data_IF_706536782402
#
_entry.id   IF_706536782402
#
_cell.length_a   1.000
_cell.length_b   1.000
_cell.length_c   1.000
_cell.angle_alpha   90.00
_cell.angle_beta   90.00
_cell.angle_gamma   90.00
#
_symmetry.space_group_name_H-M   'P 1'
#
loop_
_entity.id
_entity.type
_entity.pdbx_description
1 polymer ?
#
# COMPACT_ATOMS: atom_id res chain seq x y z
N UNK A 1 -12.12 0.69 -22.28
CA UNK A 1 -13.20 0.42 -21.27
C UNK A 1 -13.27 1.97 -20.57
N UNK A 2 -14.55 2.60 -21.22
CA UNK A 2 -14.80 3.81 -20.62
C UNK A 2 -14.45 3.84 -18.52
N UNK A 3 -14.07 5.23 -17.96
CA UNK A 3 -14.18 4.69 -16.52
C UNK A 3 -15.33 5.01 -16.19
N UNK A 4 -15.93 3.97 -15.56
CA UNK A 4 -17.72 4.71 -14.44
C UNK A 4 -17.75 5.95 -13.90
N UNK A 5 -18.70 6.54 -13.76
CA UNK A 5 -18.83 7.66 -13.68
C UNK A 5 -19.37 7.72 -12.42
N UNK A 6 -18.83 8.97 -11.11
CA UNK A 6 -18.30 8.80 -10.01
C UNK A 6 -19.66 9.15 -9.20
N UNK A 7 -20.63 9.88 -9.63
CA UNK A 7 -22.20 10.17 -9.52
C UNK A 7 -22.91 9.03 -9.29
N UNK A 8 -22.83 7.86 -10.24
CA UNK A 8 -23.10 6.46 -10.08
C UNK A 8 -22.91 5.89 -8.75
N UNK A 9 -21.97 5.85 -8.32
CA UNK A 9 -20.84 4.78 -7.46
C UNK A 9 -21.59 6.07 -6.28
N UNK A 10 -21.69 6.95 -5.93
CA UNK A 10 -21.88 7.72 -4.90
C UNK A 10 -23.88 7.47 -4.37
N UNK A 11 -24.75 7.53 -5.40
CA UNK A 11 -26.03 6.70 -5.21
C UNK A 11 -26.06 5.38 -4.82
N UNK A 12 -25.11 4.48 -5.40
CA UNK A 12 -25.18 3.14 -4.85
C UNK A 12 -24.59 2.73 -3.87
N UNK A 13 -23.92 3.71 -3.18
CA UNK A 13 -23.16 3.65 -1.56
C UNK A 13 -24.35 4.27 -1.00
N UNK A 14 -25.20 5.18 -0.90
CA UNK A 14 -26.06 5.92 -0.13
C UNK A 14 -27.25 5.04 -0.56
N UNK A 15 -27.66 4.43 -1.49
CA UNK A 15 -28.91 3.00 -1.41
C UNK A 15 -28.83 1.91 -0.45
N UNK A 16 -27.36 1.25 -0.47
CA UNK A 16 -26.98 0.31 0.35
C UNK A 16 -26.54 1.08 1.72
N UNK A 17 -25.69 1.94 1.66
CA UNK A 17 -26.17 2.37 3.56
C UNK A 17 -27.25 2.99 3.82
N UNK A 18 -28.17 3.26 3.21
CA UNK A 18 -29.60 3.41 3.56
C UNK A 18 -30.56 1.85 4.19
N UNK A 19 -30.10 0.94 2.53
CA UNK A 19 -30.27 -0.63 3.21
C UNK A 19 -29.71 -0.95 4.61
N UNK A 20 -28.53 -1.26 4.61
CA UNK A 20 -27.69 -1.50 5.91
C UNK A 20 -28.13 -0.65 7.39
N UNK A 21 -28.85 0.63 7.04
CA UNK A 21 -29.50 1.13 8.28
C UNK A 21 -30.64 0.91 8.37
N UNK A 22 -31.84 0.68 7.95
CA UNK A 22 -32.48 -0.31 8.30
C UNK A 22 -32.77 -1.78 8.90
N UNK A 23 -31.86 -2.51 8.30
CA UNK A 23 -31.31 -3.93 9.51
C UNK A 23 -30.80 -3.27 10.76
N UNK A 24 -30.66 -2.13 11.34
CA UNK A 24 -30.28 -1.68 12.49
C UNK A 24 -31.65 -2.37 13.43
N UNK A 25 -31.09 -3.12 14.39
CA UNK A 25 -32.11 -2.86 15.67
C UNK A 25 -32.07 -2.14 16.77
N UNK A 26 -33.79 -2.24 17.03
CA UNK A 26 -34.39 -1.23 17.64
C UNK A 26 -34.11 -1.46 19.08
N UNK A 27 -33.97 -0.61 19.78
CA UNK A 27 -33.87 -0.63 21.09
C UNK A 27 -34.66 0.14 22.41
N UNK A 28 -34.96 -0.09 23.53
CA UNK A 28 -35.64 0.54 24.46
C UNK A 28 -35.32 2.34 24.25
N UNK A 29 -36.73 3.26 24.04
CA UNK A 29 -36.38 4.65 23.74
C UNK A 29 -36.38 4.78 22.48
N UNK A 30 -36.57 4.45 21.87
CA UNK A 30 -36.62 4.04 20.01
C UNK A 30 -37.98 5.53 19.76
N UNK A 31 -37.76 5.73 18.55
CA UNK A 31 -39.12 7.19 18.10
C UNK A 31 -39.91 6.39 16.87
N UNK A 32 -41.06 6.50 17.20
CA UNK A 32 -42.15 6.09 16.49
C UNK A 32 -43.05 7.15 15.68
N UNK A 33 -43.24 6.86 14.63
CA UNK A 33 -43.90 8.21 13.47
C UNK A 33 -45.32 7.70 13.09
N UNK A 34 -46.50 8.07 13.89
CA UNK A 34 -47.97 8.16 12.99
C UNK A 34 -48.34 9.36 12.93
N UNK A 35 -48.84 9.59 11.62
CA UNK A 35 -49.48 10.41 10.21
C UNK A 35 -50.50 11.08 10.91
N UNK A 36 -51.63 9.88 11.98
CA UNK A 36 -53.31 10.09 12.39
C UNK A 36 -52.62 10.67 13.58
N UNK A 37 -51.65 10.57 14.49
CA UNK A 37 -51.66 11.17 16.24
C UNK A 37 -51.23 12.81 15.51
N UNK A 38 -52.04 13.66 16.41
CA UNK A 38 -52.08 14.78 16.87
C UNK A 38 -50.44 15.61 17.06
N UNK A 39 -49.68 14.37 17.76
CA UNK A 39 -48.63 14.65 18.13
C UNK A 39 -48.02 13.72 16.98
N UNK A 40 -47.17 13.23 16.19
CA UNK A 40 -46.87 12.32 14.99
C UNK A 40 -45.58 11.21 15.34
N UNK A 41 -45.09 12.33 17.05
CA UNK A 41 -43.97 11.36 17.37
C UNK A 41 -43.86 10.84 18.49
N UNK A 42 -43.79 9.51 18.71
CA UNK A 42 -44.44 8.75 19.62
C UNK A 42 -42.77 7.77 20.27
N UNK A 43 -42.60 7.01 21.17
CA UNK A 43 -41.58 6.46 22.15
C UNK A 43 -41.91 4.62 21.71
N UNK A 44 -40.98 4.13 21.33
CA UNK A 44 -40.90 2.55 21.60
C UNK A 44 -40.59 2.48 22.99
N UNK A 45 -41.45 1.91 23.85
CA UNK A 45 -40.80 1.38 25.53
C UNK A 45 -40.72 -0.28 25.41
N UNK A 46 -39.89 -0.92 25.89
CA UNK A 46 -39.60 -2.10 25.88
C UNK A 46 -39.88 -2.85 26.94
N UNK A 47 -40.94 -4.00 27.05
CA UNK A 47 -41.58 -4.68 28.03
C UNK A 47 -41.39 -5.99 28.66
N UNK A 48 -40.97 -6.07 26.82
CA UNK A 48 -39.86 -7.75 27.41
C UNK A 48 -39.05 -7.83 27.58
N UNK A 49 -38.25 -9.11 28.91
CA UNK A 49 -37.20 -9.30 29.10
C UNK A 49 -36.05 -9.41 28.33
N UNK A 50 -35.78 -8.56 27.36
CA UNK A 50 -34.54 -8.96 26.64
C UNK A 50 -33.40 -8.83 26.38
N UNK A 51 -32.06 -9.40 25.98
CA UNK A 51 -30.64 -9.18 26.08
C UNK A 51 -30.78 -7.12 25.49
N UNK A 52 -29.79 -6.50 26.09
CA UNK A 52 -29.56 -5.59 26.01
C UNK A 52 -28.56 -5.43 24.93
N UNK A 53 -28.67 -3.99 23.83
CA UNK A 53 -27.59 -3.47 23.27
C UNK A 53 -27.30 -1.79 23.79
N UNK A 54 -26.50 -1.44 23.81
CA UNK A 54 -25.99 -0.68 24.48
C UNK A 54 -27.00 0.04 25.68
N UNK A 55 -26.75 -1.01 26.95
CA UNK A 55 -27.42 -0.48 28.15
C UNK A 55 -28.88 -0.75 28.27
N UNK A 56 -29.66 -1.08 26.52
CA UNK A 56 -31.19 -0.93 26.29
C UNK A 56 -31.19 -2.20 25.90
N UNK A 57 -32.81 -2.50 26.44
CA UNK A 57 -33.22 -4.26 25.87
C UNK A 57 -33.79 -3.76 24.30
N UNK A 58 -33.48 -4.81 23.94
CA UNK A 58 -33.84 -4.88 22.45
C UNK A 58 -35.29 -5.45 22.10
N UNK A 59 -36.07 -4.70 21.20
CA UNK A 59 -37.67 -4.57 20.95
C UNK A 59 -37.48 -5.95 19.73
N UNK A 60 -39.14 -6.16 20.51
CA UNK A 60 -38.99 -7.17 19.24
C UNK A 60 -40.61 -7.33 19.16
N UNK A 61 -41.09 -8.54 18.62
CA UNK A 61 -42.20 -8.53 17.69
C UNK A 61 -43.48 -8.42 19.48
N UNK A 62 -42.90 -8.99 20.42
CA UNK A 62 -43.90 -8.95 21.54
C UNK A 62 -44.64 -7.26 21.55
N UNK A 63 -43.90 -6.43 21.25
CA UNK A 63 -43.63 -4.85 21.76
C UNK A 63 -45.35 -4.24 20.58
N UNK A 64 -46.38 -4.92 20.88
CA UNK A 64 -47.38 -4.69 20.10
C UNK A 64 -48.86 -4.06 20.62
N UNK A 65 -48.64 -3.47 21.80
CA UNK A 65 -49.69 -2.80 22.14
C UNK A 65 -49.44 -1.50 22.91
N UNK A 66 -50.50 -0.64 23.45
CA UNK A 66 -50.45 0.43 23.87
C UNK A 66 -49.67 0.64 25.44
N UNK A 67 -48.77 -0.86 25.77
CA UNK A 67 -48.09 -0.18 26.88
C UNK A 67 -46.67 -0.08 26.27
N UNK A 68 -46.54 -0.49 25.28
CA UNK A 68 -44.46 -0.49 24.29
C UNK A 68 -44.87 0.69 22.96
N UNK A 69 -46.08 1.27 22.47
CA UNK A 69 -45.91 2.12 21.50
C UNK A 69 -46.83 3.79 21.86
N UNK A 70 -45.87 4.32 22.58
CA UNK A 70 -46.46 5.68 23.63
C UNK A 70 -46.57 6.70 22.56
N UNK A 71 -47.60 7.37 22.46
CA UNK A 71 -48.25 8.63 22.15
C UNK A 71 -48.77 9.48 22.73
N UNK A 72 -48.62 10.25 22.92
CA UNK A 72 -49.20 11.80 23.65
C UNK A 72 -50.09 12.28 23.19
N UNK A 73 -50.61 11.95 21.59
CA UNK A 73 -51.47 12.65 21.18
C UNK A 73 -52.73 12.21 20.88
N UNK A 74 -53.71 12.74 20.38
CA UNK A 74 -54.90 12.07 19.83
C UNK A 74 -54.95 11.92 18.41
N UNK A 75 -56.09 10.64 18.32
CA UNK A 75 -55.92 10.22 16.90
C UNK A 75 -56.93 11.02 16.21
N UNK A 76 -56.58 11.43 14.93
CA UNK A 76 -56.97 12.92 13.96
C UNK A 76 -58.16 11.83 13.39
N UNK A 77 -58.53 10.34 13.27
CA UNK A 77 -59.72 9.66 12.58
C UNK A 77 -60.52 9.57 13.59
N UNK A 78 -60.06 9.30 14.89
CA UNK A 78 -61.28 9.90 15.93
C UNK A 78 -62.52 10.54 15.98
N UNK A 79 -64.14 10.52 16.25
CA UNK A 79 -64.71 11.59 16.18
C UNK A 79 -64.15 13.20 16.70
N UNK A 80 -64.21 13.92 16.06
CA UNK A 80 -63.47 15.38 15.99
C UNK A 80 -62.65 15.51 16.63
N UNK A 81 -61.07 14.16 16.50
CA UNK A 81 -60.05 14.11 16.53
C UNK A 81 -59.90 14.05 18.61
N UNK A 82 -60.91 13.76 19.41
CA UNK A 82 -61.13 13.69 20.41
C UNK A 82 -60.36 12.59 21.55
N UNK A 83 -60.16 11.28 20.75
CA UNK A 83 -59.79 10.63 22.01
C UNK A 83 -58.10 9.98 21.67
N UNK A 84 -57.49 10.01 23.20
CA UNK A 84 -56.23 9.77 22.81
C UNK A 84 -55.70 8.09 22.04
N UNK A 85 -54.64 8.47 21.22
CA UNK A 85 -54.20 7.73 20.92
C UNK A 85 -53.98 6.05 21.28
N UNK A 86 -53.88 6.40 22.92
CA UNK A 86 -53.53 5.34 23.92
C UNK A 86 -55.10 4.40 23.89
N UNK A 87 -55.73 4.72 24.05
CA UNK A 87 -57.25 4.56 24.40
C UNK A 87 -58.12 4.05 22.98
N UNK A 88 -57.48 4.46 21.89
CA UNK A 88 -58.05 3.68 20.20
C UNK A 88 -57.19 2.74 19.43
N UNK A 89 -55.70 2.78 20.04
CA UNK A 89 -55.08 2.31 18.71
C UNK A 89 -55.47 0.87 19.08
N UNK A 90 -55.45 0.18 18.10
CA UNK A 90 -55.73 -1.21 17.53
C UNK A 90 -54.37 -1.96 16.56
N UNK A 91 -53.47 -2.63 16.96
CA UNK A 91 -52.57 -2.75 16.10
C UNK A 91 -52.30 -4.11 15.84
N UNK A 92 -52.00 -4.01 14.41
CA UNK A 92 -51.80 -5.64 13.57
C UNK A 92 -50.19 -6.33 14.03
N UNK A 93 -49.58 -7.43 13.39
CA UNK A 93 -48.68 -7.61 13.61
C UNK A 93 -47.48 -6.56 13.12
N UNK A 94 -46.29 -7.12 13.66
CA UNK A 94 -45.09 -6.51 13.13
C UNK A 94 -44.59 -7.01 11.68
N UNK A 95 -44.15 -5.93 10.81
CA UNK A 95 -43.68 -6.39 9.88
C UNK A 95 -42.55 -6.30 9.32
N UNK A 96 -41.55 -7.01 8.26
CA UNK A 96 -40.04 -6.54 8.11
C UNK A 96 -39.30 -6.65 9.44
N UNK A 97 -39.34 -7.46 10.46
CA UNK A 97 -38.91 -8.07 11.48
C UNK A 97 -37.21 -8.65 11.27
N UNK A 98 -36.64 -9.02 11.98
CA UNK A 98 -35.32 -9.86 12.17
C UNK A 98 -35.27 -11.36 11.96
N UNK A 99 -34.62 -11.91 11.10
CA UNK A 99 -34.36 -13.48 11.36
C UNK A 99 -33.79 -14.23 12.76
N UNK A 100 -32.77 -13.01 13.32
CA UNK A 100 -32.21 -13.74 14.49
C UNK A 100 -33.30 -14.14 15.47
N UNK A 101 -32.89 -14.41 16.44
CA UNK A 101 -33.57 -14.74 17.86
C UNK A 101 -33.89 -13.68 19.03
N UNK A 102 -34.19 -13.27 19.92
CA UNK A 102 -33.81 -12.43 21.30
C UNK A 102 -34.87 -13.20 21.81
N UNK A 103 -34.15 -14.01 23.00
CA UNK A 103 -35.06 -15.08 23.69
C UNK A 103 -36.16 -15.64 23.15
N UNK A 104 -36.00 -15.89 21.89
CA UNK A 104 -37.37 -17.27 21.00
C UNK A 104 -38.41 -15.67 20.31
N UNK A 105 -37.68 -14.74 20.36
CA UNK A 105 -38.59 -13.40 19.56
C UNK A 105 -37.98 -12.63 18.36
N UNK A 106 -38.39 -12.62 17.37
CA UNK A 106 -38.05 -11.68 16.20
C UNK A 106 -37.85 -10.54 17.19
N UNK A 107 -36.81 -9.89 16.43
CA UNK A 107 -36.31 -8.49 17.15
C UNK A 107 -37.14 -7.58 15.56
N UNK A 108 -37.48 -6.67 16.39
CA UNK A 108 -37.42 -5.07 15.57
C UNK A 108 -36.62 -4.71 14.77
N UNK A 109 -35.92 -4.19 13.46
CA UNK A 109 -35.30 -3.33 12.98
C UNK A 109 -36.20 -2.03 12.74
N UNK A 110 -35.15 -1.11 12.51
CA UNK A 110 -35.81 0.43 11.87
C UNK A 110 -36.53 0.29 10.46
N UNK A 111 -36.62 -0.74 9.80
CA UNK A 111 -37.49 -1.20 8.97
C UNK A 111 -39.06 -1.98 9.00
N UNK A 112 -38.91 -1.97 10.28
CA UNK A 112 -40.17 -2.47 11.06
C UNK A 112 -41.30 -1.47 10.51
N UNK A 113 -42.11 -2.20 10.42
CA UNK A 113 -43.77 -1.18 10.60
C UNK A 113 -44.90 -2.14 11.45
N UNK A 114 -45.59 -1.29 12.03
CA UNK A 114 -47.00 -1.80 12.42
C UNK A 114 -48.30 -1.63 12.26
N UNK A 115 -49.08 -2.16 11.55
CA UNK A 115 -50.52 -1.44 11.19
C UNK A 115 -51.45 -1.02 12.43
N UNK A 116 -51.25 0.47 12.49
CA UNK A 116 -53.05 1.03 13.27
C UNK A 116 -54.04 0.71 12.59
N UNK A 117 -54.73 -0.16 12.61
CA UNK A 117 -56.06 -0.76 12.17
C UNK A 117 -57.45 0.02 12.37
N UNK A 118 -57.35 0.57 14.01
CA UNK A 118 -58.30 1.90 13.93
C UNK A 118 -57.81 3.08 12.98
N UNK A 119 -56.51 3.64 12.85
CA UNK A 119 -55.95 4.86 12.01
C UNK A 119 -56.05 4.50 10.67
N UNK A 120 -56.09 3.45 10.53
CA UNK A 120 -55.72 3.08 9.03
C UNK A 120 -54.56 2.95 8.13
N UNK A 121 -53.33 3.82 8.92
CA UNK A 121 -51.94 3.74 9.02
C UNK A 121 -51.21 2.78 9.41
N UNK A 122 -49.63 2.57 8.92
CA UNK A 122 -48.76 1.76 9.39
C UNK A 122 -47.89 3.14 10.42
N UNK A 123 -47.61 2.73 11.14
CA UNK A 123 -46.42 3.37 12.17
C UNK A 123 -45.79 3.06 12.19
N UNK A 124 -44.26 3.86 11.77
CA UNK A 124 -42.57 3.60 11.38
C UNK A 124 -41.96 3.92 12.52
N UNK A 125 -40.82 3.23 12.76
CA UNK A 125 -39.82 3.40 13.52
C UNK A 125 -38.80 4.40 12.45
N UNK A 126 -38.49 5.44 13.18
CA UNK A 126 -37.49 6.53 12.54
C UNK A 126 -36.66 6.84 13.15
N UNK A 127 -35.98 6.45 14.21
CA UNK A 127 -35.21 6.30 15.63
C UNK A 127 -34.85 4.78 16.13
N UNK A 128 -33.92 4.10 15.34
CA UNK A 128 -33.84 2.84 16.29
C UNK A 128 -33.54 2.72 17.83
N UNK A 129 -33.11 4.16 18.19
CA UNK A 129 -32.31 4.15 19.72
C UNK A 129 -30.85 3.97 19.65
N UNK A 130 -30.46 3.29 19.33
CA UNK A 130 -28.63 3.42 19.44
C UNK A 130 -28.25 4.91 18.63
N UNK A 131 -26.66 4.91 19.61
CA UNK A 131 -26.31 6.01 19.65
C UNK A 131 -24.90 5.44 19.36
N UNK A 132 -24.36 6.54 18.43
CA UNK A 132 -22.81 5.95 18.30
C UNK A 132 -22.33 7.11 18.93
N UNK A 133 -22.11 7.41 20.65
CA UNK A 133 -21.83 7.79 21.57
C UNK A 133 -20.47 7.06 22.55
N UNK A 134 -19.55 7.99 21.90
CA UNK A 134 -17.94 7.82 22.54
C UNK A 134 -17.44 8.29 23.82
N UNK A 135 -18.68 8.03 24.80
CA UNK A 135 -18.38 9.01 25.99
C UNK A 135 -17.20 9.09 27.04
N UNK A 136 -16.55 7.83 27.16
CA UNK A 136 -15.01 7.77 27.24
C UNK A 136 -14.55 6.15 27.37
N UNK A 137 -13.57 5.87 26.88
CA UNK A 137 -12.63 5.59 26.95
C UNK A 137 -11.74 5.22 27.88
N UNK A 138 -12.36 3.98 28.83
CA UNK A 138 -11.63 3.78 30.14
C UNK A 138 -10.65 2.62 29.61
N UNK A 139 -9.17 2.98 29.74
CA UNK A 139 -8.11 2.45 29.39
C UNK A 139 -7.03 1.23 30.58
N UNK A 140 -8.38 1.27 31.88
CA UNK A 140 -7.79 0.56 32.67
C UNK A 140 -8.89 -0.56 33.30
N UNK A 141 -8.74 -1.68 32.20
CA UNK A 141 -9.44 -3.02 32.83
C UNK A 141 -8.85 -3.92 31.44
N UNK A 142 -8.46 -5.13 31.98
CA UNK A 142 -8.03 -6.41 31.55
C UNK A 142 -6.97 -5.96 29.89
N UNK A 143 -5.75 -6.36 29.70
CA UNK A 143 -5.37 -6.62 29.09
C UNK A 143 -6.61 -6.97 27.61
N UNK A 144 -6.51 -5.97 26.64
CA UNK A 144 -6.83 -5.62 25.51
C UNK A 144 -5.62 -6.88 24.82
N UNK A 145 -6.12 -8.46 24.47
CA UNK A 145 -5.71 -8.92 23.74
C UNK A 145 -4.97 -8.49 22.28
N UNK A 146 -3.74 -7.71 22.27
CA UNK A 146 -3.42 -6.78 21.22
C UNK A 146 -3.76 -7.71 20.11
N UNK A 147 -4.48 -6.76 19.02
CA UNK A 147 -4.43 -6.89 18.11
C UNK A 147 -3.24 -7.09 17.56
N UNK A 148 -2.29 -8.06 17.83
CA UNK A 148 -1.38 -8.60 16.59
C UNK A 148 -2.00 -8.54 15.12
N UNK A 149 -1.52 -7.20 14.62
CA UNK A 149 -1.04 -6.88 13.26
C UNK A 149 -0.95 -8.61 12.84
N UNK A 150 -1.43 -9.26 12.22
CA UNK A 150 -0.73 -10.46 12.17
C UNK A 150 0.00 -10.19 10.42
N UNK A 151 1.67 -9.96 10.94
CA UNK A 151 2.11 -9.53 9.55
C UNK A 151 2.26 -10.86 8.41
N UNK A 152 1.46 -10.97 8.02
CA UNK A 152 0.95 -11.89 6.53
C UNK A 152 2.46 -11.57 5.46
N UNK A 153 3.07 -12.36 5.69
CA UNK A 153 4.34 -12.35 4.71
C UNK A 153 4.37 -13.67 4.03
N UNK A 154 5.07 -13.22 2.53
CA UNK A 154 5.14 -14.62 1.93
C UNK A 154 6.21 -14.15 0.92
N UNK A 155 7.71 -14.56 0.67
CA UNK A 155 8.83 -14.22 -0.36
C UNK A 155 9.81 -14.12 0.78
N UNK A 156 11.20 -13.21 0.09
CA UNK A 156 12.28 -13.53 0.63
C UNK A 156 12.98 -12.58 0.87
N UNK A 157 14.00 -12.39 2.26
CA UNK A 157 14.02 -11.94 3.75
C UNK A 157 15.80 -11.88 3.50
N UNK A 158 16.24 -10.99 3.30
CA UNK A 158 17.35 -9.85 3.38
C UNK A 158 17.39 -9.00 4.49
N UNK A 159 18.90 -9.05 5.16
CA UNK A 159 18.78 -7.99 5.62
C UNK A 159 19.09 -6.68 5.03
N UNK A 160 19.28 -4.96 6.17
CA UNK A 160 19.67 -3.86 5.02
C UNK A 160 21.00 -4.13 4.50
N UNK A 161 22.10 -4.94 5.21
CA UNK A 161 23.40 -5.65 4.75
C UNK A 161 23.38 -5.99 3.49
N UNK A 162 22.21 -6.36 2.86
CA UNK A 162 22.12 -7.30 2.03
C UNK A 162 22.50 -8.63 1.87
N UNK A 163 22.47 -9.51 3.38
CA UNK A 163 22.64 -10.83 3.27
C UNK A 163 21.28 -11.16 3.38
N UNK A 164 21.67 -12.53 2.73
CA UNK A 164 20.16 -13.31 2.39
C UNK A 164 19.64 -14.32 3.51
N UNK A 165 18.62 -13.63 4.55
CA UNK A 165 18.07 -15.12 5.56
C UNK A 165 17.55 -15.77 5.17
N UNK A 166 16.63 -16.06 4.20
CA UNK A 166 15.78 -17.34 3.91
C UNK A 166 14.21 -17.00 3.02
N UNK A 167 13.47 -17.84 2.74
CA UNK A 167 12.71 -17.58 1.94
C UNK A 167 11.18 -18.44 2.76
N UNK A 168 9.97 -17.47 3.20
CA UNK A 168 8.78 -17.98 3.87
C UNK A 168 8.08 -17.96 2.58
N UNK A 169 7.02 -19.31 2.25
CA UNK A 169 6.15 -19.95 1.41
C UNK A 169 6.67 -19.48 0.25
N UNK A 170 5.57 -18.96 -1.03
CA UNK A 170 5.82 -19.79 -2.86
C UNK A 170 6.38 -18.38 -3.22
N UNK A 171 5.79 -16.91 -3.18
CA UNK A 171 6.07 -15.85 -3.72
C UNK A 171 7.46 -15.16 -3.84
N UNK A 172 7.18 -14.16 -4.75
CA UNK A 172 8.75 -13.31 -5.35
C UNK A 172 8.73 -12.11 -4.73
N UNK A 173 7.57 -12.11 -3.11
CA UNK A 173 8.11 -10.24 -2.64
C UNK A 173 9.33 -10.75 -1.75
N UNK A 174 9.78 -9.28 -2.34
CA UNK A 174 11.01 -8.74 -1.14
C UNK A 174 11.05 -8.70 0.17
N UNK A 175 11.50 -8.73 1.30
CA UNK A 175 11.21 -7.76 2.95
C UNK A 175 12.75 -8.05 2.92
N UNK A 176 13.20 -6.68 3.46
CA UNK A 176 13.77 -6.85 4.61
C UNK A 176 13.89 -6.22 6.09
N UNK A 177 14.52 -7.32 7.10
CA UNK A 177 14.38 -7.24 8.27
C UNK A 177 15.72 -7.57 8.71
N UNK A 178 15.78 -7.42 10.08
CA UNK A 178 16.95 -8.27 10.97
C UNK A 178 16.87 -9.65 11.28
N UNK A 179 18.01 -10.67 11.28
CA UNK A 179 17.84 -11.62 11.36
C UNK A 179 17.25 -12.56 12.96
N UNK A 180 16.96 -11.95 13.85
CA UNK A 180 16.41 -12.23 14.90
C UNK A 180 14.65 -12.26 14.13
N UNK A 181 14.17 -10.81 13.88
CA UNK A 181 12.81 -11.33 13.18
C UNK A 181 12.25 -11.99 12.23
N UNK A 182 13.74 -12.37 11.49
CA UNK A 182 13.41 -13.50 10.84
C UNK A 182 13.49 -14.67 11.46
N UNK A 183 14.02 -15.04 11.99
CA UNK A 183 13.86 -15.72 12.90
C UNK A 183 12.10 -16.24 13.54
N UNK A 184 12.10 -15.24 14.14
CA UNK A 184 10.59 -15.22 14.90
C UNK A 184 9.43 -15.34 13.57
N UNK A 185 9.65 -14.88 12.47
CA UNK A 185 8.34 -15.11 11.36
C UNK A 185 8.97 -16.17 11.04
N UNK A 186 9.80 -17.06 10.72
CA UNK A 186 10.21 -18.34 10.36
C UNK A 186 9.44 -19.15 10.90
N UNK A 187 9.86 -19.40 12.49
CA UNK A 187 8.60 -20.23 13.30
C UNK A 187 7.28 -19.53 13.70
N UNK A 188 6.53 -18.92 12.59
CA UNK A 188 5.30 -18.78 12.62
C UNK A 188 4.50 -17.94 13.48
N UNK A 189 5.75 -17.15 14.31
CA UNK A 189 5.76 -16.41 15.33
C UNK A 189 5.41 -14.60 14.19
N UNK A 190 4.24 -13.93 15.33
CA UNK A 190 4.13 -12.44 14.80
C UNK A 190 4.99 -11.84 15.09
N UNK A 191 5.07 -10.83 14.61
CA UNK A 191 6.39 -9.33 14.81
C UNK A 191 5.66 -8.13 14.41
N UNK A 192 6.20 -6.86 14.86
CA UNK A 192 5.99 -5.52 14.66
C UNK A 192 6.14 -5.35 13.48
N UNK A 193 4.84 -4.80 12.60
CA UNK A 193 5.06 -4.05 11.48
C UNK A 193 6.35 -3.73 11.01
N UNK A 194 6.45 -2.62 11.83
CA UNK A 194 8.01 -1.62 11.47
C UNK A 194 8.81 -2.33 11.61
N UNK A 195 9.04 -3.52 11.99
CA UNK A 195 10.49 -4.29 11.95
C UNK A 195 10.66 -4.97 10.47
N UNK A 196 9.85 -4.64 9.78
CA UNK A 196 9.98 -5.18 8.61
C UNK A 196 9.50 -3.94 7.25
N UNK A 197 10.31 -4.49 6.58
CA UNK A 197 10.18 -3.54 4.99
C UNK A 197 9.66 -4.06 3.99
N UNK A 198 8.49 -3.40 3.62
CA UNK A 198 7.99 -4.60 2.11
C UNK A 198 8.42 -3.99 0.77
N UNK A 199 9.81 -4.27 0.75
CA UNK A 199 10.93 -3.82 -0.23
C UNK A 199 10.05 -3.73 -1.95
N UNK A 200 9.38 -4.76 -1.62
CA UNK A 200 8.34 -4.94 -3.37
C UNK A 200 7.47 -3.65 -3.66
N UNK A 201 6.74 -3.32 -2.24
CA UNK A 201 5.96 -2.69 -2.77
C UNK A 201 6.47 -1.42 -2.71
N UNK A 202 7.67 -1.02 -2.31
CA UNK A 202 8.20 0.44 -2.33
C UNK A 202 9.29 0.48 -3.69
N UNK A 203 9.59 -0.58 -4.00
CA UNK A 203 10.57 -0.45 -5.08
C UNK A 203 9.63 -1.16 -6.36
N UNK A 204 8.73 -1.58 -6.34
CA UNK A 204 8.10 -2.67 -7.65
C UNK A 204 8.97 -3.76 -8.29
N UNK A 205 10.15 -4.54 -7.45
CA UNK A 205 11.14 -4.72 -7.74
C UNK A 205 10.51 -6.29 -6.75
N UNK A 206 10.44 -7.48 -7.68
CA UNK A 206 10.35 -8.90 -7.11
C UNK A 206 11.59 -9.31 -6.99
N UNK A 207 11.57 -10.66 -6.32
CA UNK A 207 13.05 -11.09 -5.88
C UNK A 207 13.91 -11.31 -6.98
N UNK A 208 12.89 -11.85 -8.50
CA UNK A 208 14.13 -12.10 -9.92
C UNK A 208 14.80 -10.60 -10.17
N UNK A 209 13.87 -9.63 -10.41
CA UNK A 209 14.31 -8.39 -10.88
C UNK A 209 15.43 -7.74 -9.91
N UNK A 210 14.72 -7.90 -8.46
CA UNK A 210 16.04 -6.77 -7.66
C UNK A 210 17.24 -8.24 -7.46
N UNK A 211 17.42 -9.41 -7.99
CA UNK A 211 18.58 -9.55 -7.86
C UNK A 211 19.52 -9.64 -9.31
N UNK A 212 18.74 -9.35 -9.87
CA UNK A 212 18.99 -8.74 -11.67
C UNK A 212 19.87 -7.63 -11.68
N UNK A 213 18.71 -6.75 -10.83
CA UNK A 213 19.59 -5.33 -10.46
C UNK A 213 21.01 -5.45 -9.85
N UNK A 214 21.14 -6.62 -8.40
CA UNK A 214 22.18 -6.54 -7.72
C UNK A 214 23.34 -7.73 -8.65
N UNK A 215 23.10 -8.55 -9.68
CA UNK A 215 23.86 -8.94 -10.22
C UNK A 215 24.74 -7.83 -11.21
N UNK A 216 24.27 -6.90 -12.03
CA UNK A 216 24.64 -6.11 -12.81
C UNK A 216 25.38 -5.20 -11.81
N UNK A 217 24.89 -4.35 -11.23
CA UNK A 217 25.91 -3.84 -9.88
C UNK A 217 27.28 -4.34 -9.70
N UNK A 218 27.03 -5.83 -9.34
CA UNK A 218 28.32 -6.59 -8.82
C UNK A 218 29.11 -6.64 -10.08
N UNK A 219 28.61 -7.44 -11.37
CA UNK A 219 28.95 -7.52 -12.55
C UNK A 219 29.86 -6.29 -13.25
N UNK A 220 29.64 -5.16 -12.80
CA UNK A 220 30.69 -4.10 -13.24
C UNK A 220 31.49 -3.62 -12.53
N UNK A 221 30.92 -3.65 -11.08
CA UNK A 221 32.04 -2.85 -10.46
C UNK A 221 32.62 -4.26 -9.08
N UNK A 222 32.67 -4.90 -9.22
CA UNK A 222 32.80 -6.22 -8.28
C UNK A 222 32.61 -5.78 -7.17
N UNK A 223 31.13 -4.93 -6.41
CA UNK A 223 31.23 -4.71 -4.85
C UNK A 223 31.98 -2.87 -4.88
N UNK A 224 32.72 -2.59 -5.96
CA UNK A 224 33.41 -1.22 -5.67
C UNK A 224 32.18 -0.39 -6.34
N UNK A 225 31.97 0.63 -5.41
CA UNK A 225 31.31 1.74 -5.93
C UNK A 225 29.82 1.32 -6.46
N UNK A 226 29.39 0.40 -5.86
CA UNK A 226 28.17 -0.44 -5.58
C UNK A 226 26.82 0.45 -5.36
N UNK A 227 27.16 1.27 -4.54
CA UNK A 227 25.83 1.96 -4.41
C UNK A 227 25.69 3.45 -5.64
N UNK A 228 26.61 3.66 -6.06
CA UNK A 228 26.64 4.29 -7.64
C UNK A 228 26.22 3.58 -8.45
N UNK A 229 26.67 2.63 -8.57
CA UNK A 229 26.16 1.59 -10.06
C UNK A 229 24.37 1.11 -9.47
N UNK A 230 24.22 0.98 -8.39
CA UNK A 230 23.24 0.88 -8.51
C UNK A 230 22.04 1.96 -8.40
N UNK A 231 22.35 3.09 -8.08
CA UNK A 231 21.26 4.65 -7.99
C UNK A 231 21.75 4.64 -9.92
N UNK A 232 22.74 4.68 -10.55
CA UNK A 232 22.71 4.74 -12.26
C UNK A 232 21.70 3.82 -12.46
N UNK A 233 21.81 2.91 -12.29
CA UNK A 233 21.09 1.50 -13.08
C UNK A 233 19.79 2.03 -12.69
N UNK A 234 19.00 1.95 -11.27
CA UNK A 234 17.36 2.71 -11.33
C UNK A 234 17.43 4.31 -11.95
N UNK A 235 17.53 5.24 -12.02
CA UNK A 235 17.76 6.30 -12.70
C UNK A 235 17.89 5.62 -13.99
N UNK A 236 18.47 5.20 -14.75
CA UNK A 236 18.53 4.70 -16.63
C UNK A 236 17.24 4.09 -16.37
N UNK A 237 16.59 3.61 -15.24
CA UNK A 237 15.37 2.98 -15.70
C UNK A 237 14.24 4.05 -16.05
N UNK A 238 14.35 5.65 -15.11
CA UNK A 238 13.25 6.57 -15.20
C UNK A 238 13.93 7.05 -16.35
N UNK A 239 14.83 7.63 -16.49
CA UNK A 239 15.43 8.81 -17.34
C UNK A 239 15.58 8.28 -18.89
N UNK A 240 16.01 7.23 -19.16
CA UNK A 240 16.86 6.60 -20.52
C UNK A 240 17.92 6.85 -20.58
N UNK A 241 18.30 6.70 -21.78
CA UNK A 241 20.07 6.09 -22.66
C UNK A 241 20.12 7.82 -23.07
N UNK A 242 21.18 8.29 -22.79
CA UNK A 242 21.80 9.58 -23.41
C UNK A 242 22.02 9.55 -25.09
N UNK A 243 21.16 10.01 -25.95
CA UNK A 243 21.20 10.28 -27.15
C UNK A 243 20.01 10.32 -28.27
N UNK A 244 18.88 9.54 -27.59
CA UNK A 244 17.39 9.84 -28.38
C UNK A 244 16.45 10.58 -27.51
N UNK A 245 16.54 11.36 -26.48
CA UNK A 245 16.27 11.87 -26.08
C UNK A 245 15.40 11.34 -24.61
N UNK A 246 15.32 12.04 -23.37
CA UNK A 246 14.62 11.21 -22.11
C UNK A 246 13.62 10.68 -22.48
N UNK A 247 13.35 9.38 -22.88
CA UNK A 247 11.86 8.12 -22.51
C UNK A 247 12.86 7.36 -20.85
N UNK A 248 12.02 7.69 -20.65
CA UNK A 248 11.67 5.96 -19.86
C UNK A 248 11.71 4.59 -20.21
N UNK A 249 12.61 4.22 -19.43
CA UNK A 249 12.22 2.87 -20.32
C UNK A 249 11.24 1.68 -19.79
N UNK A 250 10.04 1.26 -20.57
CA UNK A 250 8.77 0.22 -20.11
C UNK A 250 9.00 -0.47 -19.58
N UNK A 251 9.98 -1.48 -19.54
CA UNK A 251 10.47 -2.70 -18.96
C UNK A 251 11.81 -2.56 -18.16
N UNK A 252 12.70 -3.66 -17.78
CA UNK A 252 14.04 -3.77 -17.02
C UNK A 252 14.80 -4.45 -18.29
N UNK A 253 13.70 -5.84 -19.10
CA UNK A 253 14.12 -6.10 -20.35
C UNK A 253 14.66 -5.28 -21.29
N UNK A 254 13.92 -4.33 -21.38
CA UNK A 254 14.31 -3.10 -22.33
C UNK A 254 15.25 -2.16 -22.21
N UNK A 255 15.84 -2.07 -20.91
CA UNK A 255 16.40 -1.38 -20.43
C UNK A 255 18.08 -2.02 -20.79
N UNK A 256 17.91 -3.53 -19.95
CA UNK A 256 19.12 -4.50 -20.48
C UNK A 256 19.13 -4.42 -21.42
N UNK A 257 18.80 -4.97 -22.93
CA UNK A 257 18.79 -4.86 -23.90
C UNK A 257 19.41 -3.72 -24.59
N UNK A 258 18.80 -2.80 -24.34
CA UNK A 258 19.57 -1.70 -25.13
C UNK A 258 21.05 -0.93 -24.12
N UNK A 259 21.39 -1.41 -22.90
CA UNK A 259 22.29 -0.48 -22.43
C UNK A 259 23.04 -1.22 -21.58
N UNK A 260 23.07 -2.89 -21.42
CA UNK A 260 24.05 -3.49 -20.77
C UNK A 260 24.82 -4.18 -22.21
N UNK A 261 25.45 -3.55 -22.99
CA UNK A 261 26.39 -3.48 -24.39
C UNK A 261 27.78 -3.46 -24.25
N UNK A 262 28.26 -4.37 -24.77
CA UNK A 262 29.65 -4.32 -24.76
C UNK A 262 30.51 -3.87 -25.95
N UNK A 263 31.72 -3.57 -26.16
CA UNK A 263 32.75 -3.71 -27.47
C UNK A 263 31.73 -2.38 -28.79
N UNK A 264 32.95 -2.42 -29.90
CA UNK A 264 32.44 -1.54 -30.67
C UNK A 264 32.76 -2.12 -32.39
N UNK A 265 31.40 -1.91 -33.03
CA UNK A 265 29.90 -2.04 -32.52
C UNK A 265 29.92 -2.57 -31.79
N UNK A 266 27.91 -1.61 -30.46
CA UNK A 266 28.15 -2.52 -29.81
C UNK A 266 27.25 -3.29 -29.39
N UNK A 267 27.56 -4.44 -28.81
CA UNK A 267 26.57 -5.98 -28.85
C UNK A 267 25.95 -6.22 -27.48
N UNK A 268 24.54 -6.48 -26.91
CA UNK A 268 23.83 -6.98 -25.96
C UNK A 268 24.45 -8.06 -25.51
N UNK A 269 24.59 -7.96 -23.83
CA UNK A 269 25.13 -8.78 -23.30
C UNK A 269 23.65 -9.80 -22.80
N UNK A 270 22.81 -9.00 -22.49
CA UNK A 270 21.68 -9.78 -22.25
C UNK A 270 21.09 -10.85 -23.25
N UNK A 271 20.47 -11.58 -22.78
CA UNK A 271 20.02 -12.59 -21.11
C UNK A 271 21.32 -13.14 -20.84
N UNK A 272 22.49 -13.31 -21.81
CA UNK A 272 23.36 -14.37 -21.36
C UNK A 272 24.35 -13.97 -20.02
N UNK A 273 24.27 -12.57 -19.65
CA UNK A 273 25.05 -11.75 -18.88
C UNK A 273 24.39 -12.19 -17.33
N UNK A 274 22.91 -11.97 -16.98
CA UNK A 274 21.95 -12.26 -16.21
C UNK A 274 21.52 -13.58 -16.16
N UNK A 275 22.25 -14.67 -16.74
CA UNK A 275 21.70 -16.39 -16.64
C UNK A 275 23.10 -17.18 -16.45
N UNK A 276 24.43 -16.11 -16.67
CA UNK A 276 25.43 -16.50 -16.17
C UNK A 276 26.33 -16.87 -17.16
N UNK A 277 25.95 -17.47 -19.12
CA UNK A 277 26.45 -17.92 -19.87
C UNK A 277 27.46 -16.46 -20.12
N UNK A 278 27.39 -15.64 -19.79
CA UNK A 278 28.53 -14.55 -20.62
C UNK A 278 29.82 -14.75 -19.45
N UNK A 279 30.74 -15.05 -20.29
CA UNK A 279 32.53 -14.87 -19.59
C UNK A 279 32.70 -13.98 -18.62
N UNK A 280 32.02 -13.05 -18.00
CA UNK A 280 32.92 -12.21 -17.37
C UNK A 280 33.12 -12.45 -15.52
N UNK A 281 34.19 -12.45 -15.14
CA UNK A 281 33.94 -13.53 -13.79
C UNK A 281 33.14 -12.99 -13.21
N UNK A 282 33.10 -11.86 -12.84
CA UNK A 282 32.32 -11.50 -11.66
C UNK A 282 30.51 -11.34 -11.83
N UNK A 283 30.13 -11.02 -13.58
CA UNK A 283 28.43 -10.71 -13.63
C UNK A 283 28.15 -12.86 -13.61
N UNK A 284 28.96 -13.48 -14.03
CA UNK A 284 29.14 -15.17 -14.06
C UNK A 284 28.92 -15.67 -12.94
N UNK A 285 30.14 -14.71 -12.02
CA UNK A 285 29.53 -15.79 -10.40
C UNK A 285 28.49 -15.23 -9.70
N UNK A 286 28.06 -13.97 -9.88
CA UNK A 286 26.78 -13.98 -9.44
C UNK A 286 25.95 -14.29 -10.11
N UNK A 287 25.64 -14.40 -11.57
CA UNK A 287 24.75 -14.94 -12.03
C UNK A 287 24.11 -16.30 -11.90
N UNK A 288 25.43 -17.12 -11.27
CA UNK A 288 25.65 -18.81 -10.68
C UNK A 288 25.39 -18.49 -9.19
N UNK A 289 25.43 -17.94 -8.79
CA UNK A 289 25.20 -17.58 -7.29
C UNK A 289 23.85 -17.63 -6.97
N UNK A 290 23.19 -16.42 -8.02
CA UNK A 290 22.04 -16.38 -7.29
C UNK A 290 20.80 -17.49 -7.83
N UNK A 291 21.59 -18.62 -8.34
CA UNK A 291 20.14 -19.80 -8.33
C UNK A 291 19.84 -20.07 -7.12
N UNK A 292 20.79 -20.42 -5.97
CA UNK A 292 20.69 -20.54 -4.55
C UNK A 292 21.14 -19.50 -4.09
N UNK A 293 20.01 -18.74 -3.56
CA UNK A 293 20.40 -17.23 -2.82
C UNK A 293 21.20 -16.92 -1.63
N UNK A 294 21.39 -18.54 -1.31
CA UNK A 294 22.53 -19.01 0.39
C UNK A 294 23.74 -18.49 -0.31
N UNK A 295 23.91 -19.09 -1.66
CA UNK A 295 25.41 -19.03 -2.01
C UNK A 295 25.87 -17.39 -2.31
N UNK A 296 25.13 -16.44 -2.44
CA UNK A 296 25.25 -14.89 -2.45
C UNK A 296 25.94 -14.86 -1.30
N UNK A 297 25.81 -15.35 0.13
CA UNK A 297 26.28 -14.97 1.21
C UNK A 297 27.64 -15.52 1.23
N UNK A 298 28.26 -16.52 0.19
CA UNK A 298 29.44 -16.39 0.53
C UNK A 298 30.45 -15.78 0.05
N UNK A 299 29.86 -14.71 -0.78
CA UNK A 299 30.81 -13.68 -1.20
C UNK A 299 30.04 -12.18 -0.57
N UNK A 300 30.91 -11.66 0.62
CA UNK A 300 30.50 -10.14 1.19
C UNK A 300 30.42 -8.92 -0.18
N UNK A 301 31.17 -9.28 -0.93
CA UNK A 301 31.18 -8.57 -2.10
C UNK A 301 29.49 -8.17 -2.86
N UNK A 302 29.35 -9.50 -3.11
CA UNK A 302 27.85 -9.81 -3.33
C UNK A 302 26.76 -9.37 -2.99
N UNK A 303 26.84 -9.00 -1.50
CA UNK A 303 26.34 -8.63 -0.08
C UNK A 303 26.37 -7.03 -0.58
N UNK A 304 27.01 -6.51 -0.76
CA UNK A 304 27.41 -5.00 -1.04
C UNK A 304 26.60 -4.67 -2.30
N UNK A 305 26.50 -5.54 -2.80
CA UNK A 305 25.90 -5.28 -4.40
C UNK A 305 24.40 -5.26 -4.02
N UNK A 306 23.98 -5.82 -3.08
CA UNK A 306 22.46 -6.57 -2.49
C UNK A 306 22.01 -4.97 -1.72
N UNK A 307 22.50 -5.13 -1.36
CA UNK A 307 22.78 -3.83 0.02
C UNK A 307 22.62 -2.70 -0.74
N UNK A 308 23.77 -2.10 -1.58
CA UNK A 308 22.96 -0.97 -2.83
C UNK A 308 22.09 -0.85 -3.31
N UNK A 309 21.44 -1.96 -3.46
CA UNK A 309 20.35 -1.69 -4.53
C UNK A 309 19.19 -1.79 -3.50
N UNK A 310 19.31 -2.10 -2.47
CA UNK A 310 18.20 -1.64 -1.10
C UNK A 310 18.67 0.06 -0.66
N UNK A 311 19.17 0.02 -0.34
CA UNK A 311 19.95 1.44 -0.14
C UNK A 311 19.47 2.91 -1.53
N UNK A 312 19.48 1.96 -2.85
CA UNK A 312 19.04 3.21 -4.08
C UNK A 312 17.53 3.20 -3.54
N UNK A 313 16.73 2.87 -2.91
CA UNK A 313 15.04 2.55 -2.79
C UNK A 313 15.14 3.02 -1.31
N UNK A 314 15.73 2.78 -0.19
CA UNK A 314 15.38 3.04 0.93
C UNK A 314 15.81 4.35 1.11
N UNK A 315 17.01 5.27 1.01
CA UNK A 315 17.45 6.68 1.60
C UNK A 315 17.01 7.68 0.55
N UNK A 316 16.54 8.51 1.00
CA UNK A 316 16.29 10.07 0.99
C UNK A 316 17.83 10.80 0.46
N UNK A 317 18.30 9.97 -0.36
CA UNK A 317 19.52 10.85 -1.36
C UNK A 317 19.14 11.87 -1.88
N UNK A 318 20.17 12.67 -1.20
CA UNK A 318 19.66 14.36 -1.88
C UNK A 318 20.58 14.83 -3.03
N UNK A 319 20.91 13.40 -3.95
CA UNK A 319 21.92 13.29 -5.23
C UNK A 319 20.94 12.63 -6.31
N UNK A 320 20.15 13.08 -6.54
CA UNK A 320 20.25 12.93 -7.95
C UNK A 320 21.29 13.01 -8.75
N UNK A 321 21.50 12.17 -9.24
CA UNK A 321 22.87 11.65 -9.56
C UNK A 321 23.09 10.47 -10.49
N UNK A 322 23.80 10.59 -11.73
CA UNK A 322 23.75 10.09 -12.12
C UNK A 322 23.10 8.63 -13.09
N UNK A 323 22.76 9.23 -14.05
CA UNK A 323 22.48 8.48 -15.44
C UNK A 323 22.78 7.18 -16.40
N UNK A 324 24.03 7.36 -16.28
CA UNK A 324 25.10 6.99 -17.60
C UNK A 324 26.29 6.65 -16.42
N UNK A 325 27.04 5.21 -16.65
CA UNK A 325 28.24 5.14 -16.88
C UNK A 325 29.25 4.71 -17.63
N UNK A 326 30.15 4.88 -17.51
CA UNK A 326 31.03 4.82 -18.95
C UNK A 326 32.19 3.49 -18.63
N UNK A 327 31.98 2.97 -17.71
CA UNK A 327 32.34 1.05 -17.24
C UNK A 327 33.49 1.57 -15.80
N UNK A 328 33.78 0.60 -15.57
CA UNK A 328 35.73 0.68 -15.18
C UNK A 328 36.37 -0.37 -16.66
N UNK A 329 37.53 1.24 -17.01
CA UNK A 329 37.67 0.66 -18.14
C UNK A 329 38.95 -1.11 -17.05
N UNK A 330 39.28 -1.86 -18.20
CA UNK A 330 40.31 -2.75 -17.97
C UNK A 330 41.70 -1.91 -17.50
N UNK A 331 41.95 -0.71 -18.17
CA UNK A 331 43.04 0.13 -17.90
C UNK A 331 43.71 0.59 -16.52
N UNK A 332 44.92 -0.18 -15.50
CA UNK A 332 45.02 0.49 -14.72
C UNK A 332 46.15 1.64 -14.97
N UNK A 333 45.85 2.40 -14.07
CA UNK A 333 46.74 3.57 -13.76
C UNK A 333 47.66 4.14 -13.13
N UNK A 334 48.60 4.66 -13.09
CA UNK A 334 49.51 4.93 -12.16
C UNK A 334 48.84 6.05 -11.40
N UNK A 335 49.62 6.65 -10.32
CA UNK A 335 49.23 7.88 -9.21
C UNK A 335 49.28 9.12 -10.48
N UNK A 336 50.18 9.34 -11.17
CA UNK A 336 50.82 10.48 -11.75
C UNK A 336 49.56 10.47 -13.38
N UNK A 337 48.85 9.23 -13.28
CA UNK A 337 48.05 9.42 -14.24
C UNK A 337 46.61 9.14 -13.83
N UNK A 338 46.44 8.90 -12.59
CA UNK A 338 45.16 9.52 -11.80
C UNK A 338 44.92 10.65 -11.31
N UNK A 339 46.11 11.40 -11.20
CA UNK A 339 46.09 13.09 -10.69
C UNK A 339 46.07 13.70 -12.47
N UNK A 340 46.08 13.23 -13.00
CA UNK A 340 46.45 13.92 -14.72
C UNK A 340 44.68 13.46 -15.43
N UNK A 341 44.35 12.64 -14.82
CA UNK A 341 42.47 12.38 -15.16
C UNK A 341 41.61 12.35 -14.55
N UNK A 342 41.79 13.29 -13.18
CA UNK A 342 41.01 13.71 -11.91
C UNK A 342 41.26 15.54 -12.49
N UNK A 343 41.45 15.97 -13.24
CA UNK A 343 41.72 17.37 -13.51
C UNK A 343 40.54 17.58 -14.53
N UNK A 344 40.22 16.44 -15.04
CA UNK A 344 38.80 16.31 -16.00
C UNK A 344 37.46 15.51 -15.24
N UNK A 345 37.49 15.42 -14.14
CA UNK A 345 36.74 14.98 -13.22
C UNK A 345 35.84 16.15 -13.01
N UNK A 346 34.69 16.23 -12.83
CA UNK A 346 33.81 17.32 -12.59
C UNK A 346 33.13 18.36 -13.26
N UNK A 347 33.71 18.14 -14.30
CA UNK A 347 33.72 19.13 -15.28
C UNK A 347 32.15 19.53 -15.59
N UNK A 348 31.57 20.47 -15.83
CA UNK A 348 29.79 20.75 -16.40
C UNK A 348 29.94 20.99 -17.68
N UNK A 349 29.30 20.18 -18.75
CA UNK A 349 28.77 20.56 -20.15
C UNK A 349 27.53 20.80 -19.80
N UNK A 350 27.23 21.84 -21.08
CA UNK A 350 25.65 22.41 -20.67
C UNK A 350 25.00 22.42 -21.78
N UNK A 351 24.53 21.46 -22.90
CA UNK A 351 23.97 21.21 -23.95
C UNK A 351 22.62 22.27 -23.98
N UNK A 352 22.18 23.36 -25.44
CA UNK A 352 20.74 23.76 -25.18
C UNK A 352 19.98 23.18 -25.56
N UNK A 353 18.81 23.37 -24.73
CA UNK A 353 17.09 22.63 -25.58
C UNK A 353 17.03 23.70 -26.25
N UNK A 354 16.83 23.52 -27.38
CA UNK A 354 16.41 24.18 -28.05
C UNK A 354 14.07 23.74 -28.62
N UNK A 355 13.39 25.05 -28.80
CA UNK A 355 11.80 24.87 -29.44
C UNK A 355 12.59 24.64 -30.80
N UNK A 356 11.44 24.51 -31.22
CA UNK A 356 11.47 24.23 -33.17
C UNK A 356 11.38 25.91 -34.02
N UNK A 357 10.99 26.58 -32.84
CA UNK A 357 11.58 28.02 -33.56
C UNK A 357 12.84 28.34 -32.94
N UNK A 358 13.72 27.69 -32.26
CA UNK A 358 15.27 27.65 -31.97
C UNK A 358 15.02 28.51 -30.78
N UNK A 359 14.16 29.03 -29.94
CA UNK A 359 13.92 29.84 -28.75
C UNK A 359 14.73 28.69 -27.67
N UNK A 360 15.64 28.86 -27.10
CA UNK A 360 16.40 27.89 -25.76
C UNK A 360 15.44 28.18 -24.74
N UNK A 361 14.61 26.89 -24.16
CA UNK A 361 14.02 26.80 -22.92
C UNK A 361 14.57 26.16 -21.70
N UNK A 362 15.60 24.75 -22.30
CA UNK A 362 16.31 25.20 -21.05
C UNK A 362 17.40 24.38 -21.35
N UNK A 363 18.62 23.53 -20.41
CA UNK A 363 19.88 23.15 -20.47
C UNK A 363 19.50 21.87 -19.67
N UNK A 364 20.48 20.91 -20.81
CA UNK A 364 20.53 19.54 -20.18
C UNK A 364 22.33 19.48 -19.67
N UNK A 365 22.37 19.78 -18.24
CA UNK A 365 24.03 19.91 -17.83
C UNK A 365 23.95 18.43 -17.73
N UNK A 366 25.28 18.09 -17.90
CA UNK A 366 25.80 16.50 -17.29
C UNK A 366 27.18 17.17 -16.68
N UNK A 367 27.46 16.22 -15.92
CA UNK A 367 28.35 15.85 -15.09
C UNK A 367 29.20 14.37 -14.73
N UNK A 368 30.89 14.67 -15.61
CA UNK A 368 31.67 13.50 -15.23
C UNK A 368 32.42 13.13 -13.71
N UNK A 369 31.84 12.32 -13.07
CA UNK A 369 32.91 12.18 -12.11
C UNK A 369 33.93 10.60 -12.23
N UNK A 370 34.80 11.00 -12.08
CA UNK A 370 36.42 10.04 -11.89
C UNK A 370 36.05 9.20 -10.32
N UNK A 371 35.81 7.76 -10.46
CA UNK A 371 36.32 7.40 -8.93
C UNK A 371 37.54 5.93 -9.24
N UNK A 372 38.23 5.98 -8.35
CA UNK A 372 39.32 5.02 -8.20
C UNK A 372 39.07 3.88 -7.12
N UNK A 373 39.45 2.48 -7.95
CA UNK A 373 39.94 1.50 -6.83
C UNK A 373 41.14 1.31 -6.59
N UNK A 374 41.96 0.84 -5.85
CA UNK A 374 43.01 0.92 -5.66
C UNK A 374 43.23 -0.94 -6.23
N UNK A 375 44.34 -1.52 -7.10
CA UNK A 375 44.64 -2.46 -7.27
C UNK A 375 46.05 -3.14 -7.49
N UNK A 376 46.20 -3.00 -5.63
CA UNK A 376 48.21 -3.04 -5.81
C UNK A 376 49.36 -1.70 -5.63
N UNK A 377 49.72 -1.30 -6.71
CA UNK A 377 50.39 -0.19 -7.08
C UNK A 377 49.53 0.33 -7.96
N UNK A 378 48.71 0.24 -7.96
CA UNK A 378 47.91 0.83 -9.44
C UNK A 378 46.46 1.06 -8.66
N UNK A 379 46.09 1.83 -9.87
CA UNK A 379 44.30 2.49 -9.90
C UNK A 379 43.36 1.76 -10.81
N UNK A 380 42.25 1.51 -10.75
CA UNK A 380 41.01 1.31 -11.94
C UNK A 380 40.40 2.00 -11.58
N UNK A 381 39.76 3.02 -12.95
CA UNK A 381 38.97 4.14 -13.20
C UNK A 381 37.68 3.71 -13.10
N UNK A 382 36.85 4.30 -12.48
CA UNK A 382 35.33 4.31 -12.47
C UNK A 382 34.54 5.30 -12.56
N UNK A 383 33.55 5.07 -13.86
CA UNK A 383 33.46 6.99 -14.39
C UNK A 383 32.04 6.59 -14.62
N UNK A 384 31.38 7.79 -14.58
CA UNK A 384 30.08 8.43 -14.08
C UNK A 384 29.51 9.90 -14.53
N UNK A 385 28.34 9.91 -15.03
CA UNK A 385 27.70 11.03 -16.08
C UNK A 385 26.64 11.03 -15.05
N UNK A 386 26.62 12.40 -14.28
CA UNK A 386 25.36 13.10 -13.88
C UNK A 386 24.56 13.72 -15.07
N UNK A 387 23.63 13.85 -14.74
CA UNK A 387 22.78 14.66 -15.97
C UNK A 387 21.70 15.39 -15.53
N UNK A 388 21.41 16.29 -15.37
CA UNK A 388 20.41 17.34 -14.61
C UNK A 388 19.27 18.28 -16.10
N UNK A 389 18.28 18.91 -15.72
CA UNK A 389 17.87 19.98 -16.81
C UNK A 389 17.75 21.26 -15.95
N UNK A 390 18.54 21.84 -16.32
CA UNK A 390 18.40 23.63 -16.08
C UNK A 390 17.08 24.43 -16.60
N UNK A 391 16.25 24.93 -16.22
CA UNK A 391 15.36 25.85 -16.84
C UNK A 391 15.80 27.22 -17.21
N UNK A 392 15.53 27.60 -18.42
CA UNK A 392 15.87 29.15 -18.59
C UNK A 392 14.90 29.91 -17.94
#
# INVERSE_FOLDING_TARGET
MAKPNITTKRKEREEKEDAEDGLKFVIDGAKLQCDLCTVPVGDLKVNYDTPSIQDKRVATIVEKDNSSLIFNGKCKKSPNSSSPCASVMKLADWKNVGTVYFQDESPLLLRSTIKCEYGGTDIKITDCGQRNVIEKIDTTGAPVPSLESIVYVNGYFYTKQGIYLGKIGSDNNVYITDKSTFNELEKGKNVEKEKIIYFTEKSELNNERFLNRANWVFGEGGGAFADRYAMTIKNLKLAGRSGYGPKPFTSDEEMYTKTMSHGNPPKTLYPNYLNGTYKGANAQAFALAKRDPTDLNKNNKMNIAIEAVINSFLKENKNEGYVAWRGSGDQLYSESEKEIENKKSGVITKDKLSRKDGKVYGFICSQKDHFWESIGSKYRRHSFIKIWNEKV
#
